data_IF_897101504810
#
_entry.id   IF_897101504810
#
_cell.length_a   1.000
_cell.length_b   1.000
_cell.length_c   1.000
_cell.angle_alpha   90.00
_cell.angle_beta   90.00
_cell.angle_gamma   90.00
#
_symmetry.space_group_name_H-M   'P 1'
#
loop_
_entity.id
_entity.type
_entity.pdbx_description
1 polymer ?
#
# COMPACT_ATOMS: atom_id res chain seq x y z
N UNK A 1 -7.05 -25.40 29.49
CA UNK A 1 -7.76 -26.43 28.15
C UNK A 1 -6.74 -25.56 26.72
N UNK A 2 -5.97 -26.42 26.29
CA UNK A 2 -5.08 -26.31 25.50
C UNK A 2 -5.67 -25.05 24.45
N UNK A 3 -5.46 -24.04 23.91
CA UNK A 3 -5.73 -23.30 22.30
C UNK A 3 -5.33 -24.47 21.12
N UNK A 4 -5.97 -24.63 20.83
CA UNK A 4 -6.50 -25.46 18.92
C UNK A 4 -5.60 -24.22 18.75
N UNK A 5 -4.38 -24.24 18.19
CA UNK A 5 -3.84 -23.43 16.67
C UNK A 5 -4.69 -23.63 15.45
N UNK A 6 -5.28 -22.11 15.18
CA UNK A 6 -6.38 -22.33 14.24
C UNK A 6 -5.00 -22.45 12.70
N UNK A 7 -5.58 -23.90 11.99
CA UNK A 7 -5.12 -23.66 10.65
C UNK A 7 -4.96 -22.67 10.02
N UNK A 8 -3.80 -22.53 9.21
CA UNK A 8 -3.38 -21.36 8.32
C UNK A 8 -4.24 -21.44 7.13
N UNK A 9 -4.82 -22.59 6.85
CA UNK A 9 -6.04 -22.69 5.68
C UNK A 9 -7.45 -22.91 5.95
N UNK A 10 -8.19 -22.49 7.07
CA UNK A 10 -9.11 -22.21 7.77
C UNK A 10 -9.98 -21.19 7.13
N UNK A 11 -11.27 -21.48 6.78
CA UNK A 11 -12.49 -20.53 6.19
C UNK A 11 -13.13 -19.75 7.34
N UNK A 12 -12.95 -18.89 7.60
CA UNK A 12 -14.15 -17.96 8.82
C UNK A 12 -15.44 -17.73 7.92
N UNK A 13 -16.94 -18.01 8.35
CA UNK A 13 -18.08 -17.82 8.47
C UNK A 13 -18.56 -16.84 8.94
N UNK A 14 -19.25 -16.14 8.47
CA UNK A 14 -20.37 -15.29 9.15
C UNK A 14 -21.14 -16.14 10.18
N UNK A 15 -22.13 -15.99 11.17
CA UNK A 15 -22.82 -16.97 11.49
C UNK A 15 -24.07 -17.28 11.18
N UNK A 16 -24.78 -16.34 10.18
CA UNK A 16 -25.83 -16.55 9.23
C UNK A 16 -25.05 -18.05 8.47
N UNK A 17 -23.95 -17.64 7.63
CA UNK A 17 -23.96 -18.32 6.68
C UNK A 17 -23.47 -19.75 6.93
N UNK A 18 -22.67 -19.81 8.67
CA UNK A 18 -22.53 -20.95 9.05
C UNK A 18 -23.56 -21.67 9.26
N UNK A 19 -24.80 -21.11 9.63
CA UNK A 19 -25.81 -21.80 10.19
C UNK A 19 -27.02 -22.76 9.22
N UNK A 20 -26.68 -21.89 7.88
CA UNK A 20 -27.27 -22.56 6.90
C UNK A 20 -26.75 -23.57 5.56
N UNK A 21 -25.42 -23.50 5.54
CA UNK A 21 -24.51 -24.44 4.73
C UNK A 21 -24.66 -25.89 5.37
N UNK A 22 -25.06 -26.71 4.62
CA UNK A 22 -25.42 -27.85 4.67
C UNK A 22 -23.70 -28.74 4.59
N UNK A 23 -22.35 -28.04 3.83
CA UNK A 23 -21.71 -28.50 3.33
C UNK A 23 -20.46 -28.31 4.18
N UNK A 24 -21.00 -27.31 5.58
CA UNK A 24 -19.73 -27.51 6.84
C UNK A 24 -20.03 -28.23 7.62
N UNK A 25 -18.79 -29.33 7.91
CA UNK A 25 -18.69 -29.85 9.11
C UNK A 25 -18.26 -28.90 10.45
N UNK A 26 -19.70 -29.15 10.67
CA UNK A 26 -19.90 -27.96 12.36
C UNK A 26 -18.47 -28.07 13.46
N UNK A 27 -18.99 -29.62 13.56
CA UNK A 27 -17.60 -29.78 14.41
C UNK A 27 -16.11 -29.62 14.81
N UNK A 28 -15.79 -29.02 13.16
CA UNK A 28 -14.49 -28.85 12.97
C UNK A 28 -13.87 -26.95 12.65
N UNK A 29 -15.11 -26.56 13.65
CA UNK A 29 -15.29 -25.08 13.53
C UNK A 29 -15.45 -24.36 14.61
N UNK A 30 -14.99 -23.51 15.50
CA UNK A 30 -14.72 -22.57 16.64
C UNK A 30 -15.26 -21.67 16.76
N UNK A 31 -16.24 -20.89 17.34
CA UNK A 31 -17.15 -20.03 17.42
C UNK A 31 -15.78 -18.73 17.95
N UNK A 32 -15.98 -17.96 17.15
CA UNK A 32 -15.09 -16.93 17.51
C UNK A 32 -15.31 -15.15 17.28
N UNK A 33 -15.25 -14.06 18.53
CA UNK A 33 -15.55 -12.90 18.49
C UNK A 33 -14.50 -12.37 17.60
N UNK A 34 -14.81 -11.66 16.73
CA UNK A 34 -13.49 -10.25 16.16
C UNK A 34 -13.20 -9.12 16.87
N UNK A 35 -12.64 -9.73 17.96
CA UNK A 35 -12.06 -8.33 18.74
C UNK A 35 -11.05 -7.53 18.03
N UNK A 36 -10.17 -6.57 17.71
CA UNK A 36 -9.56 -5.87 17.73
C UNK A 36 -8.73 -5.04 18.63
N UNK A 37 -7.81 -6.67 18.81
CA UNK A 37 -6.87 -6.04 20.60
C UNK A 37 -5.26 -5.02 20.12
N UNK A 38 -5.42 -4.98 18.92
CA UNK A 38 -3.82 -4.58 18.22
C UNK A 38 -4.06 -2.70 18.56
N UNK A 39 -2.90 -2.28 19.60
CA UNK A 39 -3.28 -1.57 19.46
C UNK A 39 -1.85 -0.80 19.15
N UNK A 40 -1.73 0.66 18.93
CA UNK A 40 -0.60 1.13 18.15
C UNK A 40 0.93 0.92 18.99
N UNK A 41 1.77 0.61 18.15
CA UNK A 41 2.93 0.22 18.59
C UNK A 41 3.45 1.93 19.34
N UNK A 42 3.64 2.50 20.65
CA UNK A 42 4.51 3.25 21.73
C UNK A 42 6.21 2.73 22.00
N UNK A 43 6.22 3.86 21.23
CA UNK A 43 8.41 4.52 21.44
C UNK A 43 8.35 5.28 22.81
N UNK A 44 9.39 5.03 23.37
CA UNK A 44 10.39 5.58 24.27
C UNK A 44 10.84 6.65 23.91
N UNK A 45 11.17 7.78 24.51
CA UNK A 45 12.05 8.62 23.92
C UNK A 45 13.42 8.45 24.70
N UNK A 46 14.39 8.14 23.94
CA UNK A 46 15.91 8.01 24.74
C UNK A 46 16.38 9.28 25.55
N UNK A 47 16.20 10.47 25.26
CA UNK A 47 16.22 11.51 26.17
C UNK A 47 15.37 12.45 27.30
N UNK A 48 14.31 12.34 27.09
CA UNK A 48 13.18 13.09 28.02
C UNK A 48 12.19 11.31 28.42
N UNK A 49 12.46 10.51 28.12
CA UNK A 49 11.55 9.68 28.67
C UNK A 49 10.16 9.34 28.35
N UNK A 50 9.82 10.22 28.00
CA UNK A 50 7.90 10.58 27.55
C UNK A 50 7.78 9.15 26.14
N UNK A 51 6.22 8.88 26.14
CA UNK A 51 5.71 8.19 25.19
C UNK A 51 5.35 8.68 24.40
N UNK A 52 5.71 8.13 22.91
CA UNK A 52 4.95 8.82 21.60
C UNK A 52 4.79 7.36 20.78
N UNK A 53 3.52 7.57 20.46
CA UNK A 53 2.82 6.90 19.18
C UNK A 53 3.72 6.94 18.34
N UNK A 54 4.28 5.17 17.47
CA UNK A 54 4.93 5.32 16.55
C UNK A 54 4.77 6.43 15.06
N UNK A 55 3.25 6.33 14.80
CA UNK A 55 2.46 7.10 13.83
C UNK A 55 2.90 8.44 13.81
N UNK A 56 2.49 9.40 15.34
CA UNK A 56 2.99 10.80 15.64
C UNK A 56 4.38 10.89 15.64
N UNK A 57 5.29 9.88 16.18
CA UNK A 57 6.75 10.09 15.68
C UNK A 57 7.76 10.47 14.53
N UNK A 58 7.16 9.74 13.21
CA UNK A 58 7.48 9.84 12.19
C UNK A 58 8.87 8.78 12.15
N UNK A 59 8.80 8.20 13.25
CA UNK A 59 9.82 7.10 13.28
C UNK A 59 10.11 6.07 12.52
N UNK A 60 11.14 5.88 11.25
CA UNK A 60 10.88 4.89 10.25
C UNK A 60 11.91 3.55 10.99
N UNK A 61 11.85 3.16 11.87
CA UNK A 61 13.19 2.32 12.11
C UNK A 61 14.08 2.57 11.42
N UNK A 62 14.59 3.28 10.98
CA UNK A 62 16.20 3.33 10.63
C UNK A 62 17.43 3.37 11.73
N UNK A 63 17.12 3.64 12.80
CA UNK A 63 17.74 3.71 13.97
C UNK A 63 17.14 3.00 15.26
N UNK A 64 18.17 2.16 15.85
CA UNK A 64 17.69 1.15 17.09
C UNK A 64 17.18 1.94 18.62
N UNK A 65 17.51 3.52 18.33
CA UNK A 65 17.10 4.59 19.11
C UNK A 65 16.11 5.46 18.77
N UNK A 66 14.88 6.15 19.21
CA UNK A 66 14.28 6.90 19.34
C UNK A 66 14.53 8.41 20.07
N UNK A 67 14.40 9.40 19.60
CA UNK A 67 14.58 10.54 20.13
C UNK A 67 13.26 11.37 19.44
N UNK A 68 12.69 11.93 20.70
CA UNK A 68 11.49 12.64 20.26
C UNK A 68 11.75 14.24 19.75
N UNK A 69 10.70 15.12 18.56
CA UNK A 69 11.35 16.02 17.97
C UNK A 69 11.63 17.28 19.31
N UNK A 70 11.07 17.39 20.53
CA UNK A 70 12.00 18.49 21.28
C UNK A 70 13.21 17.98 21.98
N UNK A 71 13.45 16.74 21.66
CA UNK A 71 15.02 16.02 22.07
C UNK A 71 15.88 15.98 20.90
N UNK A 72 15.34 16.57 19.50
CA UNK A 72 16.34 16.63 18.22
C UNK A 72 16.76 18.04 17.92
N UNK A 73 17.99 19.03 17.54
CA UNK A 73 18.11 20.24 17.45
C UNK A 73 18.20 20.21 16.04
N UNK A 74 17.66 19.43 15.27
CA UNK A 74 17.21 19.75 14.10
C UNK A 74 16.01 19.02 13.26
N UNK A 75 15.09 19.99 12.55
CA UNK A 75 14.14 19.48 12.03
C UNK A 75 14.47 18.11 11.36
N UNK A 76 14.34 16.87 11.36
CA UNK A 76 13.73 15.83 10.52
C UNK A 76 13.32 16.08 9.57
N UNK A 77 13.58 15.81 7.62
CA UNK A 77 13.19 16.28 6.95
C UNK A 77 11.31 15.38 6.91
N UNK A 78 10.30 16.09 7.11
CA UNK A 78 9.06 15.17 7.24
C UNK A 78 8.83 14.76 5.49
N UNK A 79 9.27 15.53 4.60
CA UNK A 79 9.73 14.92 3.55
C UNK A 79 10.51 13.84 3.32
N UNK A 80 9.65 12.48 3.17
CA UNK A 80 10.78 11.41 2.58
C UNK A 80 10.75 11.88 0.92
N UNK A 81 11.88 12.41 0.76
CA UNK A 81 12.53 12.74 -0.51
C UNK A 81 13.13 11.08 -1.08
N UNK A 82 11.64 10.74 -1.25
CA UNK A 82 11.74 9.11 -2.53
C UNK A 82 12.67 9.40 -3.44
N UNK A 83 13.99 8.91 -3.53
CA UNK A 83 14.90 9.27 -4.98
C UNK A 83 14.46 9.64 -5.83
N UNK A 84 14.86 10.38 -6.88
CA UNK A 84 14.20 10.47 -8.34
C UNK A 84 13.76 9.24 -8.90
N UNK A 85 12.57 9.37 -9.29
CA UNK A 85 11.78 8.45 -10.43
C UNK A 85 12.73 7.90 -11.36
N UNK A 86 12.97 6.58 -11.24
CA UNK A 86 13.91 5.64 -11.99
C UNK A 86 13.21 5.58 -13.54
N UNK A 87 12.04 6.68 -14.18
CA UNK A 87 11.47 6.56 -15.90
C UNK A 87 11.44 7.83 -16.02
N UNK A 88 11.57 8.21 -17.45
CA UNK A 88 11.14 9.24 -17.60
C UNK A 88 9.86 9.52 -17.50
N UNK A 89 8.79 8.82 -17.99
CA UNK A 89 7.48 9.21 -17.25
C UNK A 89 6.59 9.51 -15.97
N UNK A 90 7.52 9.44 -15.10
CA UNK A 90 7.72 10.26 -13.98
C UNK A 90 8.25 10.99 -14.02
N UNK A 91 9.45 11.28 -14.10
CA UNK A 91 9.97 12.55 -14.00
C UNK A 91 9.14 13.55 -14.68
N UNK A 92 9.13 13.40 -15.89
CA UNK A 92 7.86 14.83 -17.01
C UNK A 92 6.84 14.57 -15.97
N UNK A 93 6.10 13.76 -15.32
CA UNK A 93 4.95 14.10 -14.19
C UNK A 93 5.04 15.10 -13.37
N UNK A 94 6.16 14.77 -12.37
CA UNK A 94 7.00 15.70 -11.25
C UNK A 94 7.32 17.27 -11.80
N UNK A 95 8.12 16.85 -13.06
CA UNK A 95 7.84 18.38 -13.45
C UNK A 95 7.09 19.03 -13.81
N UNK A 96 6.19 18.84 -14.70
CA UNK A 96 4.84 19.29 -14.60
C UNK A 96 3.52 19.87 -13.48
N UNK A 97 3.68 18.73 -12.65
CA UNK A 97 2.90 19.18 -11.05
C UNK A 97 3.84 20.32 -10.88
N UNK A 98 5.45 20.12 -10.22
CA UNK A 98 5.64 21.13 -9.69
C UNK A 98 5.75 22.25 -10.39
N UNK A 99 5.62 22.34 -11.74
CA UNK A 99 5.65 23.61 -12.55
C UNK A 99 4.80 24.71 -12.53
N UNK A 100 3.87 23.64 -12.61
CA UNK A 100 1.92 24.00 -12.19
C UNK A 100 1.72 24.46 -10.61
N UNK A 101 2.29 23.44 -9.49
CA UNK A 101 2.58 24.28 -7.99
C UNK A 101 3.44 25.89 -7.88
N UNK A 102 4.48 25.49 -8.79
CA UNK A 102 4.86 27.17 -8.58
C UNK A 102 4.40 28.18 -9.38
N UNK A 103 3.43 27.54 -9.77
CA UNK A 103 2.87 28.79 -10.79
C UNK A 103 0.96 29.34 -10.17
N UNK A 104 1.06 28.56 -9.11
CA UNK A 104 -0.12 28.92 -7.87
C UNK A 104 0.17 28.96 -6.97
N UNK A 105 1.72 28.95 -6.31
CA UNK A 105 2.18 29.42 -5.00
C UNK A 105 3.33 30.57 -4.80
N UNK A 106 3.84 30.54 -6.32
CA UNK A 106 5.52 31.25 -6.09
C UNK A 106 6.04 30.41 -5.60
N UNK A 107 7.62 30.45 -6.19
CA UNK A 107 8.99 29.10 -5.81
C UNK A 107 9.09 28.88 -4.78
N UNK A 108 8.83 29.81 -3.65
CA UNK A 108 9.45 29.80 -2.24
C UNK A 108 8.69 28.37 -1.55
N UNK A 109 7.24 28.74 -1.57
CA UNK A 109 6.04 27.93 -1.02
C UNK A 109 5.97 26.88 -1.89
N UNK A 110 6.20 26.51 -3.62
CA UNK A 110 5.86 25.32 -4.06
C UNK A 110 7.13 24.44 -3.73
N UNK A 111 8.84 25.04 -3.28
CA UNK A 111 9.70 24.15 -3.10
C UNK A 111 9.49 23.30 -1.53
N UNK A 112 8.58 24.14 -0.51
CA UNK A 112 8.63 23.37 0.57
C UNK A 112 7.11 22.55 0.39
N UNK A 113 6.59 22.62 -0.34
CA UNK A 113 5.59 22.11 -0.47
C UNK A 113 5.77 20.86 -2.24
N UNK A 114 6.71 20.61 -2.28
CA UNK A 114 7.18 20.07 -3.76
C UNK A 114 6.69 18.56 -3.85
N UNK A 115 6.02 18.54 -4.93
CA UNK A 115 5.60 17.41 -5.40
C UNK A 115 6.27 15.95 -5.82
N UNK A 116 6.50 14.98 -5.28
CA UNK A 116 6.87 13.89 -5.61
C UNK A 116 6.49 13.25 -6.40
N UNK A 117 6.80 12.34 -7.88
CA UNK A 117 6.16 11.53 -8.17
C UNK A 117 6.97 9.73 -8.56
N UNK A 118 6.50 8.94 -8.09
CA UNK A 118 7.08 7.00 -8.05
C UNK A 118 6.59 6.59 -8.78
N UNK A 119 7.19 5.50 -9.78
CA UNK A 119 7.02 4.60 -10.09
C UNK A 119 7.24 3.26 -9.23
N UNK A 120 6.10 2.43 -8.38
CA UNK A 120 7.05 1.57 -7.62
C UNK A 120 7.11 0.27 -8.44
N UNK A 121 6.08 -0.62 -8.83
CA UNK A 121 6.21 -1.62 -9.50
C UNK A 121 5.66 -1.57 -10.85
N UNK A 122 6.23 -2.24 -12.23
CA UNK A 122 5.91 -2.22 -13.45
C UNK A 122 6.15 -3.73 -13.65
N UNK A 123 5.28 -4.41 -13.71
CA UNK A 123 4.89 -6.04 -14.07
C UNK A 123 4.94 -6.13 -15.86
N UNK A 124 5.41 -6.99 -16.33
CA UNK A 124 4.62 -7.20 -17.23
C UNK A 124 3.50 -8.39 -17.65
N UNK A 125 2.08 -8.38 -17.87
CA UNK A 125 1.54 -8.90 -17.47
C UNK A 125 0.75 -9.47 -18.86
N UNK A 126 -0.09 -11.10 -19.11
CA UNK A 126 -0.84 -11.06 -20.26
C UNK A 126 -2.50 -12.13 -20.33
N UNK A 127 -2.75 -11.72 -20.61
CA UNK A 127 -4.51 -11.74 -20.49
C UNK A 127 -5.17 -12.06 -22.30
N UNK A 128 -5.27 -13.31 -21.40
CA UNK A 128 -5.53 -14.61 -23.09
C UNK A 128 -6.88 -13.36 -23.74
N UNK A 129 -6.99 -13.67 -24.95
CA UNK A 129 -7.94 -12.99 -25.77
C UNK A 129 -8.95 -13.43 -25.92
N UNK A 130 -9.42 -14.39 -25.19
CA UNK A 130 -11.11 -15.30 -25.15
C UNK A 130 -11.31 -14.89 -24.26
N UNK A 131 -10.82 -14.59 -22.97
CA UNK A 131 -11.43 -13.13 -21.72
C UNK A 131 -11.88 -11.83 -22.29
N UNK A 132 -11.98 -11.53 -23.61
CA UNK A 132 -11.75 -10.16 -23.79
C UNK A 132 -13.16 -10.05 -24.70
N UNK A 133 -13.43 -11.14 -25.22
CA UNK A 133 -14.76 -11.23 -26.47
C UNK A 133 -15.83 -12.40 -25.93
N UNK A 134 -16.75 -12.25 -26.35
CA UNK A 134 -17.74 -12.85 -26.00
C UNK A 134 -17.41 -14.80 -26.52
N UNK A 135 -18.11 -15.78 -26.36
CA UNK A 135 -17.39 -16.60 -26.73
C UNK A 135 -17.43 -17.32 -27.96
N UNK A 136 -18.79 -16.88 -28.80
CA UNK A 136 -18.99 -16.66 -30.44
C UNK A 136 -18.29 -15.90 -31.30
N UNK A 137 -17.43 -14.72 -30.57
CA UNK A 137 -16.48 -13.71 -31.11
C UNK A 137 -14.92 -14.25 -30.70
N UNK A 138 -14.84 -15.16 -29.63
CA UNK A 138 -13.66 -15.88 -29.83
C UNK A 138 -12.64 -15.99 -30.54
N UNK A 139 -12.73 -16.90 -31.52
CA UNK A 139 -11.96 -17.13 -32.42
C UNK A 139 -11.37 -16.61 -33.87
N UNK A 140 -12.39 -15.55 -33.66
CA UNK A 140 -12.04 -14.51 -34.58
C UNK A 140 -11.26 -13.14 -34.20
N UNK A 141 -11.80 -12.89 -33.05
CA UNK A 141 -10.97 -12.44 -32.42
C UNK A 141 -9.51 -12.93 -31.97
N UNK A 142 -8.96 -14.15 -31.60
CA UNK A 142 -8.04 -14.60 -31.39
C UNK A 142 -7.05 -14.64 -32.81
N UNK A 143 -7.84 -14.87 -34.24
CA UNK A 143 -6.83 -14.67 -35.46
C UNK A 143 -6.86 -12.96 -35.99
N UNK A 144 -7.75 -11.73 -35.14
CA UNK A 144 -7.34 -10.74 -34.96
C UNK A 144 -6.07 -10.33 -34.57
N UNK A 145 -5.97 -11.08 -32.67
CA UNK A 145 -5.16 -10.35 -31.69
C UNK A 145 -4.02 -11.29 -30.88
N UNK A 146 -4.08 -12.25 -32.02
CA UNK A 146 -3.52 -13.43 -31.36
C UNK A 146 -3.89 -13.98 -29.82
N UNK A 147 -3.48 -15.18 -30.00
CA UNK A 147 -3.77 -15.94 -28.20
C UNK A 147 -4.16 -15.06 -26.99
N UNK A 148 -3.43 -14.11 -26.96
CA UNK A 148 -3.24 -13.31 -25.83
C UNK A 148 -2.80 -11.36 -25.93
N UNK A 149 -3.03 -10.94 -25.37
CA UNK A 149 -2.37 -9.15 -24.84
C UNK A 149 -1.65 -9.35 -24.03
N UNK A 150 -0.24 -8.70 -24.36
CA UNK A 150 0.88 -8.32 -23.49
C UNK A 150 0.66 -6.67 -22.91
N UNK A 151 0.80 -6.58 -21.91
CA UNK A 151 0.88 -5.23 -21.48
C UNK A 151 1.36 -5.06 -20.03
N UNK A 152 1.90 -3.52 -19.72
CA UNK A 152 2.28 -3.57 -18.58
C UNK A 152 1.60 -2.57 -17.32
N UNK A 153 1.71 -3.11 -16.70
CA UNK A 153 0.71 -2.21 -15.04
C UNK A 153 2.09 -1.80 -14.38
N UNK A 154 1.32 -0.94 -14.23
CA UNK A 154 1.99 0.66 -13.76
C UNK A 154 1.41 0.95 -12.46
N UNK A 155 2.62 0.72 -11.33
CA UNK A 155 1.93 1.84 -10.54
C UNK A 155 2.77 2.50 -10.21
N UNK A 156 1.69 3.58 -10.18
CA UNK A 156 2.42 4.94 -9.25
C UNK A 156 1.93 6.22 -8.89
N UNK A 157 3.21 6.13 -7.78
CA UNK A 157 2.34 7.02 -6.24
C UNK A 157 2.87 8.62 -6.19
N UNK A 158 2.40 9.27 -5.67
CA UNK A 158 2.58 11.04 -5.84
C UNK A 158 2.64 11.06 -4.13
N UNK A 159 3.55 11.86 -4.21
CA UNK A 159 3.78 12.47 -2.53
C UNK A 159 3.89 13.89 -2.50
N UNK A 160 4.28 14.88 -1.29
CA UNK A 160 3.89 15.69 -0.48
C UNK A 160 4.56 16.02 0.55
#
# INVERSE_FOLDING_TARGET
>A
MGLIKPSSNGRDYCMQCFAVNPRIQKKLYMKKTNQHEKFEKVLKCTGCQKLWHLCCSFHFDRSNSFKCKLCVEKDAPVVLDAQKGGSRLVTTMEEKLNAILRAKLGSKDAERNRISVRSMVSWPKKQSTKSLAPSHYSKAFEKKYGQAICYKTRTIAVFQ
#
